data_IF_696160838576
#
_entry.id   IF_696160838576
#
_cell.length_a   1.000
_cell.length_b   1.000
_cell.length_c   1.000
_cell.angle_alpha   90.00
_cell.angle_beta   90.00
_cell.angle_gamma   90.00
#
_symmetry.space_group_name_H-M   'P 1'
#
loop_
_entity.id
_entity.type
_entity.pdbx_description
1 polymer ?
#
# COMPACT_ATOMS: atom_id res chain seq x y z
N UNK A 1 -9.15 -3.54 6.37
CA UNK A 1 -10.75 -3.41 6.17
C UNK A 1 -11.07 -4.93 6.63
N UNK A 2 -10.88 -5.92 5.63
CA UNK A 2 -10.84 -6.80 5.90
C UNK A 2 -11.72 -7.34 7.62
N UNK A 3 -10.60 -7.08 8.30
CA UNK A 3 -10.50 -7.00 9.92
C UNK A 3 -10.90 -5.96 11.15
N UNK A 4 -12.01 -5.30 10.07
CA UNK A 4 -13.00 -3.75 10.51
C UNK A 4 -14.00 -4.03 10.26
N UNK A 5 -14.83 -3.31 11.07
CA UNK A 5 -16.14 -3.58 10.88
C UNK A 5 -17.03 -2.91 9.41
N UNK A 6 -15.87 -2.11 9.27
CA UNK A 6 -15.92 -1.75 7.42
C UNK A 6 -16.19 -2.95 6.72
N UNK A 7 -14.99 -3.97 6.63
CA UNK A 7 -14.84 -5.29 5.83
C UNK A 7 -14.78 -5.04 4.57
N UNK A 8 -14.49 -6.05 3.68
CA UNK A 8 -14.32 -5.84 2.07
C UNK A 8 -14.41 -7.21 1.37
N UNK A 9 -14.69 -7.24 0.45
CA UNK A 9 -14.26 -8.17 -0.31
C UNK A 9 -12.83 -7.45 -1.08
N UNK A 10 -11.61 -8.59 -1.55
CA UNK A 10 -10.46 -8.27 -1.92
C UNK A 10 -9.93 -9.58 -2.88
N UNK A 11 -9.18 -8.40 -4.12
CA UNK A 11 -8.56 -9.05 -4.84
C UNK A 11 -7.34 -8.96 -4.52
N UNK A 12 -6.03 -9.75 -4.74
CA UNK A 12 -4.85 -9.34 -3.72
C UNK A 12 -3.71 -10.04 -5.00
N UNK A 13 -3.02 -9.08 -5.28
CA UNK A 13 -1.97 -9.47 -6.39
C UNK A 13 -0.97 -10.63 -5.86
N UNK A 14 -1.12 -11.12 -4.81
CA UNK A 14 -0.47 -12.57 -4.49
C UNK A 14 -1.42 -12.99 -3.03
N UNK A 15 -0.36 -14.17 -2.56
CA UNK A 15 -1.95 -15.19 -1.65
C UNK A 15 -1.02 -14.49 -0.14
N UNK A 16 -2.10 -13.69 0.52
CA UNK A 16 -1.95 -13.37 2.00
C UNK A 16 -1.78 -14.88 2.71
N UNK A 17 -0.62 -14.75 3.66
CA UNK A 17 -0.36 -15.75 4.58
C UNK A 17 -1.28 -15.42 5.66
N UNK A 18 -2.03 -14.70 5.95
CA UNK A 18 -2.90 -14.21 7.26
C UNK A 18 -4.15 -15.07 6.74
N UNK A 19 -4.24 -15.46 5.27
CA UNK A 19 -5.63 -16.10 4.72
C UNK A 19 -5.53 -17.18 3.96
N UNK A 20 -4.22 -17.97 3.45
CA UNK A 20 -3.69 -18.69 2.43
C UNK A 20 -4.61 -18.13 0.90
N UNK A 21 -5.17 -17.14 0.81
CA UNK A 21 -5.74 -17.19 -1.13
C UNK A 21 -5.28 -15.54 -0.84
N UNK A 22 -5.51 -15.28 -2.44
CA UNK A 22 -5.43 -13.91 -2.68
C UNK A 22 -7.32 -13.21 -3.44
N UNK A 23 -8.34 -14.00 -2.85
CA UNK A 23 -9.60 -13.87 -2.91
C UNK A 23 -10.37 -13.59 -1.86
N UNK A 24 -10.60 -12.51 -1.76
CA UNK A 24 -11.64 -12.86 -0.02
C UNK A 24 -13.05 -12.00 -0.53
N UNK A 25 -14.24 -12.74 0.09
CA UNK A 25 -15.15 -12.34 -0.58
C UNK A 25 -15.93 -11.75 0.93
N UNK A 26 -16.71 -10.77 0.77
CA UNK A 26 -17.85 -9.89 1.39
C UNK A 26 -19.22 -10.15 0.82
N UNK A 27 -19.89 -11.00 1.59
CA UNK A 27 -21.50 -10.65 1.39
C UNK A 27 -22.26 -9.15 2.30
N UNK A 28 -21.47 -8.65 3.03
CA UNK A 28 -22.00 -7.51 4.09
C UNK A 28 -21.57 -6.05 3.37
N UNK A 29 -20.06 -5.85 3.21
CA UNK A 29 -18.99 -5.13 2.88
C UNK A 29 -19.60 -4.45 1.25
N UNK A 30 -19.95 -3.08 0.90
CA UNK A 30 -20.10 -2.34 0.26
C UNK A 30 -18.32 -2.04 -0.55
N UNK A 31 -17.57 -2.71 -0.18
CA UNK A 31 -16.36 -2.42 -0.50
C UNK A 31 -15.27 -3.28 -1.41
N UNK A 32 -14.66 -2.88 -2.36
CA UNK A 32 -13.92 -3.92 -2.70
C UNK A 32 -12.55 -3.31 -2.84
N UNK A 33 -11.22 -3.99 -2.36
CA UNK A 33 -10.03 -3.95 -2.19
C UNK A 33 -9.49 -4.56 -3.54
N UNK A 34 -9.02 -3.95 -4.54
CA UNK A 34 -8.33 -4.68 -6.05
C UNK A 34 -7.01 -3.73 -5.85
N UNK A 35 -5.89 -4.95 -6.50
CA UNK A 35 -4.22 -3.93 -7.14
C UNK A 35 -5.00 -3.61 -8.29
N UNK A 36 -4.46 -2.85 -8.38
CA UNK A 36 -4.78 -1.78 -9.73
C UNK A 36 -3.87 -2.23 -10.74
N UNK A 37 -3.53 -3.52 -11.54
CA UNK A 37 -2.32 -3.60 -12.92
C UNK A 37 -1.94 -2.71 -13.60
N UNK A 38 -1.16 -2.14 -13.80
CA UNK A 38 -0.76 -1.26 -14.83
C UNK A 38 -0.20 -2.08 -16.24
N UNK A 39 0.08 -3.32 -15.79
CA UNK A 39 1.21 -3.84 -16.85
C UNK A 39 0.47 -3.57 -18.34
N UNK A 40 -0.78 -4.10 -18.59
CA UNK A 40 -1.31 -4.20 -19.55
C UNK A 40 -2.83 -3.05 -20.00
N UNK A 41 -2.49 -1.86 -19.30
CA UNK A 41 -3.37 -1.06 -18.86
C UNK A 41 -4.84 -1.57 -18.38
N UNK A 42 -4.39 -2.84 -17.69
CA UNK A 42 -5.71 -3.27 -17.26
C UNK A 42 -6.69 -2.45 -16.02
N UNK A 43 -5.98 -1.17 -15.21
CA UNK A 43 -6.57 -0.29 -14.21
C UNK A 43 -7.25 0.81 -14.97
N UNK A 44 -7.12 1.10 -16.38
CA UNK A 44 -7.89 1.91 -17.13
C UNK A 44 -9.41 1.81 -17.39
N UNK A 45 -9.89 0.28 -16.52
CA UNK A 45 -10.89 -0.39 -17.01
C UNK A 45 -12.02 -0.62 -15.10
N UNK A 46 -11.16 0.45 -14.76
CA UNK A 46 -11.33 0.61 -13.17
C UNK A 46 -12.00 1.83 -12.71
N UNK A 47 -13.36 2.05 -12.28
CA UNK A 47 -13.66 2.85 -11.43
C UNK A 47 -13.45 3.43 -10.36
N UNK A 48 -12.62 3.74 -9.74
CA UNK A 48 -11.79 3.75 -8.10
C UNK A 48 -12.87 4.74 -7.48
N UNK A 49 -13.40 4.93 -6.23
CA UNK A 49 -13.46 5.57 -5.74
C UNK A 49 -12.78 6.24 -5.09
N UNK A 50 -11.44 5.65 -3.61
CA UNK A 50 -10.22 5.90 -3.76
C UNK A 50 -9.21 5.09 -4.52
N UNK A 51 -8.04 5.92 -4.70
CA UNK A 51 -6.58 5.16 -5.09
C UNK A 51 -5.57 5.35 -4.29
N UNK A 52 -4.43 4.65 -4.37
CA UNK A 52 -3.16 4.93 -3.77
C UNK A 52 -2.55 5.00 -5.15
N UNK A 53 -1.50 5.46 -5.40
CA UNK A 53 -0.81 5.57 -6.08
C UNK A 53 1.21 5.76 -5.34
N UNK A 54 2.27 4.34 -5.53
CA UNK A 54 2.80 4.07 -4.39
C UNK A 54 4.17 4.55 -5.11
N UNK A 55 4.25 4.14 -6.70
CA UNK A 55 5.41 4.22 -7.16
C UNK A 55 5.06 4.65 -9.28
N UNK A 56 5.46 4.97 -9.60
CA UNK A 56 5.40 5.53 -10.96
C UNK A 56 7.19 5.20 -11.54
N UNK A 57 8.02 4.50 -11.45
CA UNK A 57 9.00 4.18 -11.58
C UNK A 57 8.48 3.06 -13.18
N UNK A 58 9.17 3.66 -13.85
CA UNK A 58 9.27 3.14 -15.37
C UNK A 58 9.36 1.56 -15.52
N UNK A 59 8.28 1.28 -15.52
CA UNK A 59 8.18 -0.49 -15.57
C UNK A 59 7.39 -0.83 -17.57
N UNK A 60 7.99 -2.08 -17.95
CA UNK A 60 7.03 -2.47 -18.94
C UNK A 60 7.20 -1.49 -19.90
N UNK A 61 8.48 -0.98 -20.55
CA UNK A 61 8.85 -0.24 -21.28
C UNK A 61 8.67 -1.06 -22.76
N UNK A 62 8.17 -2.22 -23.21
CA UNK A 62 7.74 -3.25 -24.12
C UNK A 62 6.81 -3.05 -24.14
N UNK A 63 5.43 -2.80 -23.60
CA UNK A 63 4.41 -2.24 -23.84
C UNK A 63 3.86 -0.64 -24.06
N UNK A 64 4.71 -0.08 -22.88
CA UNK A 64 4.68 1.53 -22.69
C UNK A 64 5.26 2.16 -24.18
N UNK A 65 6.21 1.48 -24.48
CA UNK A 65 7.16 2.41 -25.28
C UNK A 65 8.24 3.57 -24.48
N UNK A 66 7.69 4.17 -24.05
CA UNK A 66 8.64 5.13 -23.43
C UNK A 66 7.95 5.66 -22.29
N UNK A 67 9.13 6.16 -21.23
CA UNK A 67 8.40 6.75 -19.82
C UNK A 67 7.67 7.63 -20.00
N UNK A 68 7.62 8.79 -21.06
CA UNK A 68 6.85 9.51 -20.83
C UNK A 68 5.35 8.38 -21.28
N UNK A 69 4.89 8.00 -22.20
CA UNK A 69 3.74 7.46 -21.98
C UNK A 69 3.54 6.27 -21.17
N UNK A 70 4.38 5.71 -20.19
CA UNK A 70 3.73 4.80 -19.05
C UNK A 70 3.61 5.83 -17.91
N UNK A 71 4.03 7.55 -17.99
CA UNK A 71 3.67 8.62 -17.08
C UNK A 71 2.23 8.96 -17.36
N UNK A 72 1.72 8.90 -18.67
CA UNK A 72 0.24 9.81 -19.29
C UNK A 72 -0.63 8.72 -18.68
N UNK A 73 -0.41 7.12 -18.99
CA UNK A 73 -1.10 6.13 -18.44
C UNK A 73 -1.37 6.47 -16.93
N UNK A 74 -0.49 6.40 -15.69
CA UNK A 74 -0.84 6.91 -14.96
C UNK A 74 -1.76 8.21 -15.04
N UNK A 75 -1.76 9.61 -15.66
CA UNK A 75 -1.93 10.45 -15.55
C UNK A 75 -3.93 10.11 -15.85
N UNK A 76 -3.62 9.33 -16.73
CA UNK A 76 -5.75 9.12 -17.55
C UNK A 76 -5.53 8.34 -16.25
N UNK A 77 -5.20 7.20 -15.64
CA UNK A 77 -5.88 6.57 -14.52
C UNK A 77 -6.42 7.45 -13.39
N UNK A 78 -5.75 8.89 -12.78
CA UNK A 78 -6.31 9.55 -11.96
C UNK A 78 -7.30 10.01 -12.83
N UNK A 79 -7.98 10.77 -13.90
CA UNK A 79 -9.14 10.73 -14.05
C UNK A 79 -10.23 10.29 -13.94
N UNK A 80 -10.03 8.86 -13.68
CA UNK A 80 -10.89 7.64 -13.38
C UNK A 80 -11.58 7.94 -11.96
N UNK A 81 -10.84 8.52 -11.23
CA UNK A 81 -11.53 8.52 -9.76
C UNK A 81 -12.63 9.14 -9.75
N UNK A 82 -13.50 8.77 -8.83
CA UNK A 82 -14.96 9.19 -8.79
C UNK A 82 -14.96 10.92 -7.95
N UNK A 83 -15.88 11.28 -8.24
CA UNK A 83 -16.44 12.76 -7.31
C UNK A 83 -16.72 12.46 -6.25
N UNK A 84 -15.67 12.94 -4.83
CA UNK A 84 -16.36 12.62 -3.91
C UNK A 84 -15.23 11.37 -2.83
N UNK A 85 -14.83 11.33 -4.10
CA UNK A 85 -13.29 10.17 -3.58
C UNK A 85 -11.95 10.75 -3.32
N UNK A 86 -10.84 10.06 -2.99
CA UNK A 86 -9.71 10.59 -2.76
C UNK A 86 -8.58 9.91 -4.21
N UNK A 87 -7.57 10.68 -4.13
CA UNK A 87 -6.22 9.92 -4.39
C UNK A 87 -5.08 10.14 -3.30
N UNK A 88 -4.36 8.96 -2.79
CA UNK A 88 -3.38 9.65 -1.89
C UNK A 88 -2.13 8.65 -3.12
N UNK A 89 -1.40 9.73 -2.97
CA UNK A 89 -0.10 9.77 -3.79
C UNK A 89 1.11 9.98 -3.17
N UNK A 90 1.96 8.89 -3.18
CA UNK A 90 3.70 8.82 -2.20
C UNK A 90 4.44 10.55 -2.69
N UNK A 91 4.60 11.45 -1.91
CA UNK A 91 5.06 12.43 -2.14
C UNK A 91 6.79 11.67 -2.99
N UNK A 92 7.30 12.71 -3.74
CA UNK A 92 8.29 12.94 -4.24
C UNK A 92 8.19 11.98 -5.62
N UNK A 93 7.13 11.07 -6.19
CA UNK A 93 7.07 10.62 -7.46
C UNK A 93 6.63 11.74 -8.77
N UNK A 94 6.92 11.44 -9.69
CA UNK A 94 7.27 12.69 -11.24
C UNK A 94 5.46 12.18 -11.88
N UNK A 95 4.92 12.11 -10.90
CA UNK A 95 3.56 12.43 -11.63
C UNK A 95 3.08 13.81 -11.42
N UNK A 96 2.00 14.09 -12.44
CA UNK A 96 0.92 15.24 -12.33
C UNK A 96 -0.78 14.84 -12.57
N UNK A 97 -1.45 14.39 -11.36
CA UNK A 97 -2.26 14.00 -11.36
C UNK A 97 -3.43 14.54 -11.82
N UNK A 98 -4.52 14.87 -12.28
CA UNK A 98 -5.47 14.82 -13.44
C UNK A 98 -6.83 14.54 -12.96
N UNK A 99 -7.05 14.90 -11.86
CA UNK A 99 -8.15 14.33 -11.03
C UNK A 99 -9.63 15.39 -11.29
N UNK A 100 -10.82 14.69 -11.20
CA UNK A 100 -11.95 15.43 -11.38
C UNK A 100 -12.23 16.23 -10.60
N UNK A 101 -13.05 17.49 -10.28
CA UNK A 101 -13.75 18.53 -9.62
C UNK A 101 -14.45 17.40 -8.26
N UNK A 102 -13.95 17.91 -7.08
CA UNK A 102 -14.71 16.96 -6.17
C UNK A 102 -13.92 15.60 -5.56
N UNK A 103 -12.69 15.26 -6.68
CA UNK A 103 -11.73 14.46 -5.89
C UNK A 103 -10.67 14.97 -4.90
N UNK A 104 -10.86 14.13 -3.42
CA UNK A 104 -8.99 14.72 -2.70
C UNK A 104 -8.00 14.27 -3.23
N UNK A 105 -7.51 15.11 -2.55
CA UNK A 105 -5.94 14.87 -2.67
C UNK A 105 -4.80 14.96 -1.51
N UNK A 106 -3.98 13.70 -1.26
CA UNK A 106 -3.65 13.51 -0.45
C UNK A 106 -1.81 13.19 -1.04
N UNK A 107 -1.22 13.91 0.42
CA UNK A 107 0.25 12.78 -0.19
C UNK A 107 0.47 12.09 0.61
N UNK A 108 1.60 11.55 0.76
CA UNK A 108 1.70 10.31 1.61
C UNK A 108 3.65 10.02 1.97
N UNK A 109 3.90 9.91 2.51
CA UNK A 109 5.56 9.06 2.77
C UNK A 109 5.91 8.36 3.75
N UNK A 110 7.26 7.79 4.04
CA UNK A 110 7.65 7.99 5.39
C UNK A 110 7.17 8.31 6.62
N UNK A 111 7.97 9.55 6.39
CA UNK A 111 8.39 10.74 7.26
C UNK A 111 7.46 12.05 6.96
N UNK A 112 7.46 12.18 5.76
CA UNK A 112 6.75 13.33 5.63
C UNK A 112 4.99 13.75 4.55
N UNK A 113 4.75 14.60 4.50
CA UNK A 113 2.96 14.60 3.53
C UNK A 113 2.19 14.65 4.65
N UNK A 114 1.05 14.53 4.34
CA UNK A 114 -0.18 14.59 4.71
C UNK A 114 -0.82 13.31 5.23
N UNK A 115 -0.21 12.44 4.97
CA UNK A 115 0.36 11.38 5.94
C UNK A 115 1.67 10.70 6.39
N UNK A 116 2.08 10.53 7.44
CA UNK A 116 3.13 10.37 7.49
C UNK A 116 3.58 9.01 8.73
N UNK A 117 4.55 8.82 9.27
CA UNK A 117 5.07 8.14 10.13
C UNK A 117 5.85 9.09 11.16
N UNK A 118 5.96 9.18 12.50
CA UNK A 118 6.73 9.67 13.51
C UNK A 118 7.05 8.65 14.72
N UNK A 119 8.15 9.22 15.32
CA UNK A 119 8.38 7.75 16.28
C UNK A 119 9.24 6.87 15.56
N UNK A 120 9.67 6.78 14.91
CA UNK A 120 9.60 5.49 14.10
C UNK A 120 10.91 4.94 14.90
N UNK A 121 10.84 3.72 15.62
CA UNK A 121 11.24 2.62 16.74
C UNK A 121 11.70 1.36 15.82
N UNK A 122 12.93 0.67 15.54
CA UNK A 122 13.45 -0.79 14.82
C UNK A 122 14.64 -0.90 15.90
N UNK A 123 13.85 -1.98 16.60
CA UNK A 123 15.09 -3.10 17.01
C UNK A 123 14.23 -4.53 17.08
N UNK A 124 14.93 -5.35 17.79
CA UNK A 124 14.60 -6.54 18.12
C UNK A 124 14.16 -7.00 17.21
N UNK A 125 13.75 -7.01 15.99
CA UNK A 125 13.04 -7.68 14.98
C UNK A 125 11.92 -7.29 15.25
N UNK A 126 11.60 -5.91 15.09
CA UNK A 126 9.82 -4.98 15.74
C UNK A 126 10.17 -4.10 14.78
N UNK A 127 9.41 -3.49 14.49
CA UNK A 127 9.27 -1.95 14.49
C UNK A 127 8.01 -1.71 14.97
N UNK A 128 7.91 -0.53 15.89
CA UNK A 128 6.61 0.68 15.87
C UNK A 128 6.94 2.13 15.07
N UNK A 129 6.01 2.57 15.31
CA UNK A 129 5.46 4.09 14.27
C UNK A 129 4.31 4.55 15.37
N UNK A 130 4.68 5.68 14.91
CA UNK A 130 3.19 6.60 15.47
C UNK A 130 2.82 7.17 13.89
N UNK A 131 1.10 6.54 13.03
CA UNK A 131 0.51 7.02 12.56
C UNK A 131 -0.23 8.84 12.68
N UNK A 132 0.06 9.33 11.58
CA UNK A 132 -0.18 10.89 11.95
C UNK A 132 -0.87 11.32 10.58
N UNK A 133 -2.04 11.73 10.56
CA UNK A 133 -2.72 12.60 9.53
C UNK A 133 -3.72 14.05 9.44
N UNK A 134 -3.99 14.50 8.59
CA UNK A 134 -4.56 15.80 8.74
C UNK A 134 -5.62 15.69 10.09
N UNK A 135 -6.20 15.27 10.20
CA UNK A 135 -7.18 14.91 11.28
C UNK A 135 -6.92 13.70 12.45
N UNK A 136 -5.74 12.72 12.45
CA UNK A 136 -6.07 11.73 13.07
C UNK A 136 -4.52 11.41 13.70
N UNK A 137 -4.47 10.44 15.03
CA UNK A 137 -3.05 10.54 15.58
C UNK A 137 -3.24 9.14 16.02
N UNK A 138 -2.64 8.36 15.79
CA UNK A 138 -1.86 6.83 16.38
C UNK A 138 -1.31 6.43 16.67
N UNK A 139 -0.62 6.22 18.54
CA UNK A 139 0.52 5.89 18.52
C UNK A 139 0.74 4.78 18.93
N UNK A 140 1.98 4.36 18.99
CA UNK A 140 2.53 2.98 19.11
C UNK A 140 1.75 2.19 18.18
N UNK A 141 1.91 1.96 17.21
CA UNK A 141 1.74 0.79 16.00
C UNK A 141 2.89 0.01 15.57
N UNK A 142 2.44 -1.43 15.80
CA UNK A 142 3.54 -2.68 15.77
C UNK A 142 2.96 -2.71 14.03
N UNK A 143 4.32 -3.04 13.28
CA UNK A 143 4.63 -3.58 11.93
C UNK A 143 4.21 -5.34 12.03
N UNK A 144 3.08 -5.42 11.64
CA UNK A 144 3.43 -7.53 11.97
C UNK A 144 4.29 -8.10 10.82
N UNK A 145 5.02 -7.22 9.90
CA UNK A 145 5.81 -7.32 9.13
C UNK A 145 7.20 -6.72 9.12
N UNK A 146 8.08 -6.62 10.34
CA UNK A 146 8.81 -5.45 10.49
C UNK A 146 9.87 -5.27 9.24
N UNK A 147 9.24 -5.06 8.15
CA UNK A 147 10.65 -4.54 7.14
C UNK A 147 10.62 -2.72 7.01
N UNK A 148 11.32 -2.30 6.30
CA UNK A 148 11.21 -0.79 6.55
C UNK A 148 10.82 -0.21 5.23
N UNK A 149 10.57 -1.07 4.32
CA UNK A 149 9.58 -0.61 3.32
C UNK A 149 8.13 -0.57 3.81
N UNK A 150 7.64 -1.25 4.72
CA UNK A 150 6.25 -1.41 5.48
C UNK A 150 5.88 -0.31 6.10
N UNK A 151 6.81 0.34 6.26
CA UNK A 151 6.65 1.68 7.03
C UNK A 151 5.81 2.73 5.94
N UNK A 152 6.32 2.98 5.02
CA UNK A 152 5.62 3.50 3.76
C UNK A 152 4.59 3.00 3.71
N UNK A 153 4.58 1.78 2.75
CA UNK A 153 3.10 1.12 2.52
C UNK A 153 2.03 1.07 3.88
N UNK A 154 2.69 0.88 4.76
CA UNK A 154 1.27 0.64 6.19
C UNK A 154 0.92 2.01 6.23
N UNK A 155 2.04 3.40 6.21
CA UNK A 155 1.23 4.61 5.76
C UNK A 155 0.11 4.58 5.02
N UNK A 156 0.61 4.29 3.75
CA UNK A 156 -0.64 4.53 2.35
C UNK A 156 -1.51 3.10 3.43
N UNK A 157 -1.88 2.24 3.84
CA UNK A 157 -2.64 1.70 3.86
C UNK A 157 -3.53 2.25 5.16
N UNK A 158 -3.35 2.64 6.24
CA UNK A 158 -3.65 3.11 7.04
C UNK A 158 -4.02 4.72 6.37
N UNK A 159 -3.73 5.56 5.98
CA UNK A 159 -4.43 7.12 5.44
C UNK A 159 -5.68 6.29 4.60
N UNK A 160 -5.59 5.04 3.62
CA UNK A 160 -7.10 5.03 3.19
C UNK A 160 -7.86 4.36 4.04
N UNK A 161 -7.40 3.04 4.88
CA UNK A 161 -8.44 2.69 6.09
C UNK A 161 -9.02 3.77 6.83
N UNK A 162 -8.45 4.56 7.18
CA UNK A 162 -8.87 5.95 8.26
C UNK A 162 -10.40 6.49 7.07
N UNK A 163 -9.74 6.81 5.98
CA UNK A 163 -10.28 7.66 4.83
C UNK A 163 -11.79 6.68 4.73
N UNK A 164 -11.67 5.91 5.15
CA UNK A 164 -13.06 5.25 5.10
C UNK A 164 -13.71 4.44 6.13
N UNK A 165 -13.35 5.20 7.25
CA UNK A 165 -13.91 5.37 8.56
C UNK A 165 -13.37 3.92 9.92
N UNK A 166 -12.37 3.37 9.04
CA UNK A 166 -11.75 2.50 9.69
C UNK A 166 -11.21 2.80 11.28
N UNK A 167 -11.66 2.89 12.78
CA UNK A 167 -11.24 2.82 13.43
C UNK A 167 -9.95 2.97 14.09
N UNK A 168 -9.20 4.07 14.99
CA UNK A 168 -7.68 3.72 15.40
C UNK A 168 -7.64 2.43 16.02
N UNK A 169 -7.70 1.57 16.82
CA UNK A 169 -8.02 0.54 17.69
C UNK A 169 -8.22 -0.26 16.42
N UNK A 170 -9.31 -0.70 15.37
CA UNK A 170 -8.90 -1.89 14.19
C UNK A 170 -7.31 -1.38 13.10
N UNK A 171 -7.47 -0.22 13.18
CA UNK A 171 -5.77 -0.12 12.42
C UNK A 171 -4.83 -0.36 13.03
N UNK A 172 -4.82 -0.51 14.55
CA UNK A 172 -3.43 -0.93 14.77
C UNK A 172 -3.45 -2.10 15.28
N UNK A 173 -4.86 -2.55 15.02
CA UNK A 173 -4.90 -4.68 15.17
C UNK A 173 -4.61 -5.19 13.99
N UNK A 174 -5.06 -4.42 13.07
CA UNK A 174 -4.83 -4.92 11.49
C UNK A 174 -3.16 -4.85 10.81
N UNK A 175 -2.65 -3.74 11.86
CA UNK A 175 -0.93 -3.68 11.23
C UNK A 175 -0.33 -4.69 11.97
N UNK A 176 -0.77 -5.01 13.54
CA UNK A 176 -0.65 -6.04 14.25
C UNK A 176 -0.26 -6.92 13.55
N UNK A 177 -1.54 -7.57 12.60
CA UNK A 177 -1.99 -9.07 12.58
C UNK A 177 -0.99 -9.70 11.48
N UNK A 178 -0.76 -8.73 10.77
CA UNK A 178 -0.49 -8.51 8.77
C UNK A 178 0.56 -9.58 8.91
N UNK A 179 0.56 -10.66 8.18
CA UNK A 179 1.83 -11.67 8.07
C UNK A 179 2.27 -11.70 6.76
N UNK A 180 1.90 -10.46 5.76
CA UNK A 180 2.38 -10.56 4.67
C UNK A 180 1.61 -11.27 3.38
N UNK A 181 2.32 -11.31 2.19
CA UNK A 181 2.75 -12.21 1.35
C UNK A 181 3.41 -13.27 0.81
N UNK A 182 3.08 -14.47 0.56
CA UNK A 182 4.06 -15.43 -0.21
C UNK A 182 4.85 -14.64 -0.96
N UNK A 183 6.16 -14.92 -1.05
CA UNK A 183 7.58 -14.63 -1.45
C UNK A 183 7.47 -12.99 -1.87
N UNK A 184 6.86 -12.30 -1.13
CA UNK A 184 7.56 -10.85 -0.69
C UNK A 184 7.97 -10.89 1.05
N UNK A 185 9.29 -11.00 1.22
CA UNK A 185 10.02 -10.65 2.62
C UNK A 185 9.37 -12.19 3.65
N UNK A 186 9.46 -13.19 2.65
CA UNK A 186 8.34 -14.57 3.32
C UNK A 186 9.67 -15.17 3.81
N UNK A 187 10.01 -14.93 5.28
CA UNK A 187 10.71 -16.06 6.30
C UNK A 187 9.99 -17.59 6.23
N UNK A 188 10.78 -18.34 5.65
CA UNK A 188 10.28 -19.42 5.73
C UNK A 188 11.28 -20.39 6.75
N UNK A 189 12.45 -19.75 7.14
CA UNK A 189 12.80 -20.42 8.71
C UNK A 189 13.25 -18.64 9.01
N UNK A 190 13.36 -19.08 10.50
CA UNK A 190 14.01 -17.72 11.42
C UNK A 190 14.36 -17.83 12.35
N UNK A 191 15.62 -18.33 13.17
CA UNK A 191 15.62 -18.66 14.45
C UNK A 191 17.20 -18.15 14.69
N UNK A 192 17.68 -18.80 15.67
CA UNK A 192 19.46 -17.87 16.30
C UNK A 192 20.43 -18.40 15.20
N UNK A 193 19.98 -19.34 14.06
CA UNK A 193 21.49 -20.20 13.80
C UNK A 193 21.12 -19.34 11.94
N UNK A 194 20.11 -19.37 11.64
CA UNK A 194 19.59 -19.57 10.01
C UNK A 194 18.17 -18.69 10.08
N UNK A 195 18.33 -18.12 8.73
CA UNK A 195 17.85 -16.87 8.72
C UNK A 195 17.50 -17.48 6.99
N UNK A 196 16.11 -17.88 7.01
CA UNK A 196 15.99 -18.07 4.96
C UNK A 196 14.70 -17.65 4.66
N UNK A 197 15.00 -16.94 3.99
CA UNK A 197 14.32 -15.61 3.39
C UNK A 197 13.69 -15.89 1.88
N UNK A 198 12.42 -16.43 1.60
CA UNK A 198 12.12 -15.94 -0.02
C UNK A 198 11.64 -14.64 -0.18
N UNK A 199 12.32 -13.88 -1.77
CA UNK A 199 11.85 -12.60 -1.79
C UNK A 199 11.72 -12.79 -3.55
N UNK A 200 10.55 -12.23 -4.30
CA UNK A 200 10.12 -12.43 -5.52
C UNK A 200 10.75 -10.97 -6.30
N UNK A 201 12.04 -9.96 -5.30
CA UNK A 201 12.41 -8.30 -5.96
C UNK A 201 13.48 -8.95 -7.07
N UNK A 202 12.89 -8.56 -8.39
CA UNK A 202 13.39 -8.57 -9.44
C UNK A 202 13.85 -7.46 -10.15
N UNK A 203 13.80 -6.59 -9.64
CA UNK A 203 13.89 -4.82 -10.25
C UNK A 203 15.18 -4.59 -9.78
N UNK A 204 15.91 -3.54 -10.18
CA UNK A 204 17.25 -3.41 -9.41
C UNK A 204 16.95 -2.39 -7.79
N UNK A 205 15.86 -1.19 -7.92
CA UNK A 205 15.54 -0.80 -6.73
C UNK A 205 14.65 -1.58 -5.80
N UNK A 206 14.05 -2.51 -5.75
CA UNK A 206 13.46 -3.57 -5.15
C UNK A 206 14.59 -3.94 -4.49
N UNK A 207 15.66 -5.04 -5.16
CA UNK A 207 16.81 -5.24 -4.37
C UNK A 207 17.22 -4.43 -3.87
N UNK A 208 17.80 -3.55 -4.06
CA UNK A 208 18.64 -2.15 -2.97
C UNK A 208 18.38 -1.86 -1.93
N UNK A 209 16.86 -1.72 -2.14
CA UNK A 209 15.99 -1.08 -1.15
C UNK A 209 16.11 -2.60 0.60
N UNK A 210 16.61 -3.90 -0.24
CA UNK A 210 16.37 -5.10 0.34
C UNK A 210 17.39 -4.85 1.29
N UNK A 211 18.64 -4.59 0.34
CA UNK A 211 19.60 -5.47 0.94
C UNK A 211 20.45 -4.83 2.36
N UNK A 212 19.32 -4.04 3.00
CA UNK A 212 19.88 -2.96 4.25
C UNK A 212 18.98 -3.94 5.16
N UNK A 213 19.89 -4.80 5.85
CA UNK A 213 19.28 -5.75 6.93
C UNK A 213 20.00 -5.35 8.26
#
# INVERSE_FOLDING_TARGET
FHQSHVGCTAFLGGISKNYGTNLLLSSTSPYTVIEADEFDRSFHWLSPYMSVITATDPDHLDIYGTEQAYLESFEHYTTLIQPGGALIIRKGISLQPKVKEGVKMYTYSRDEGDFHAENIRIGNGEIFIDFVGPDIRIDNIQLGVPVSINIENGVAAMALAHLNGVTPEEIKQGMASFRGVDRRFDFKIKNNRIVFLSDYAHHPSEIDRKSVV
#
